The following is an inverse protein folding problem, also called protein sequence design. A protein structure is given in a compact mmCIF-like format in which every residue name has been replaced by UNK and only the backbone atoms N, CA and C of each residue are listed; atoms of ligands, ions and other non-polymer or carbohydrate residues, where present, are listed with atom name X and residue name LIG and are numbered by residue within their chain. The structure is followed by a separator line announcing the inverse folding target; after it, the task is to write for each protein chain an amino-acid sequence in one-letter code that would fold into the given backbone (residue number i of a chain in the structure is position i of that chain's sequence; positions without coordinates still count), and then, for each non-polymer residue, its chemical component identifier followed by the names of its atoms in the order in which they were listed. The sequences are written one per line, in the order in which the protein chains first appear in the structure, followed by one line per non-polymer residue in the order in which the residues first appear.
data_IF_808920034611
#
_entry.id   IF_808920034611
#
_cell.length_a   1.000
_cell.length_b   1.000
_cell.length_c   1.000
_cell.angle_alpha   90.00
_cell.angle_beta   90.00
_cell.angle_gamma   90.00
#
_symmetry.space_group_name_H-M   'P 1'
#
loop_
_entity.id
_entity.type
_entity.pdbx_description
1 polymer ?
#
# COMPACT_ATOMS: atom_id res chain seq x y z
N UNK A 1 -12.69 0.50 4.21
CA UNK A 1 -12.93 -0.34 2.84
C UNK A 1 -12.76 0.00 1.36
N UNK A 2 -12.27 -0.62 0.57
CA UNK A 2 -11.99 0.01 -0.66
C UNK A 2 -12.59 -0.89 -1.96
N UNK A 3 -13.59 -0.54 -2.94
CA UNK A 3 -14.27 -0.80 -3.70
C UNK A 3 -13.77 -0.77 -5.21
N UNK A 4 -13.13 -1.74 -5.98
CA UNK A 4 -13.27 -1.24 -7.48
C UNK A 4 -14.06 -0.88 -8.18
N UNK A 5 -13.38 -0.22 -8.86
CA UNK A 5 -14.54 0.30 -10.49
C UNK A 5 -13.97 0.12 -11.25
N UNK A 6 -12.63 0.49 -12.03
CA UNK A 6 -12.22 0.67 -12.80
C UNK A 6 -10.30 0.38 -13.09
N UNK A 7 -9.75 -0.31 -14.13
CA UNK A 7 -8.55 -0.04 -14.06
C UNK A 7 -7.79 -0.91 -13.12
N UNK A 8 -6.56 -1.16 -12.65
CA UNK A 8 -6.27 -1.75 -11.44
C UNK A 8 -5.17 -0.93 -10.52
N UNK A 9 -5.06 -1.13 -9.33
CA UNK A 9 -4.47 -1.12 -8.28
C UNK A 9 -3.46 -1.82 -7.21
N UNK A 10 -2.54 -1.60 -7.08
CA UNK A 10 -1.65 -2.33 -6.40
C UNK A 10 -1.37 -1.62 -5.26
N UNK A 11 -1.71 -2.34 -4.28
CA UNK A 11 -1.70 -1.91 -2.72
C UNK A 11 -0.77 -2.55 -2.08
N UNK A 12 0.66 -2.24 -1.41
CA UNK A 12 1.46 -2.15 -0.17
C UNK A 12 1.19 -1.99 0.94
N UNK A 13 0.85 -2.65 2.23
CA UNK A 13 0.81 -2.56 3.32
C UNK A 13 1.64 -2.97 4.20
N UNK A 14 1.81 -1.97 5.29
CA UNK A 14 2.57 -2.51 6.72
C UNK A 14 1.49 -2.38 7.82
N UNK A 15 1.98 -3.50 8.42
CA UNK A 15 1.15 -3.40 9.51
C UNK A 15 1.68 -2.29 10.69
N UNK A 16 1.68 -1.71 11.58
CA UNK A 16 1.96 -0.78 12.50
C UNK A 16 1.23 0.36 12.87
N UNK A 17 0.73 0.30 14.56
CA UNK A 17 -0.18 0.77 15.29
C UNK A 17 0.49 2.23 15.42
N UNK A 18 -0.64 2.80 14.76
CA UNK A 18 -0.25 4.55 15.13
C UNK A 18 -0.22 4.51 16.68
N UNK A 19 1.02 5.97 16.24
CA UNK A 19 1.86 6.73 15.68
C UNK A 19 2.66 5.70 14.91
N UNK A 20 3.34 5.01 15.51
CA UNK A 20 4.34 4.14 16.04
C UNK A 20 4.74 2.73 16.95
N UNK A 21 3.17 2.39 17.23
CA UNK A 21 3.44 0.94 18.01
C UNK A 21 3.30 -0.09 17.38
N UNK A 22 3.99 -1.29 17.74
CA UNK A 22 4.02 -2.77 17.51
C UNK A 22 2.99 -3.26 16.69
N UNK A 23 2.84 -3.62 15.52
CA UNK A 23 1.73 -4.03 14.71
C UNK A 23 2.11 -5.62 14.73
N UNK A 24 1.11 -6.38 13.87
CA UNK A 24 1.75 -7.70 13.56
C UNK A 24 3.34 -7.90 13.30
N UNK A 25 3.83 -8.86 13.57
CA UNK A 25 5.08 -9.48 12.88
C UNK A 25 5.15 -10.83 12.31
N UNK A 26 5.71 -10.63 11.32
CA UNK A 26 5.61 -12.28 10.42
C UNK A 26 6.63 -13.32 11.70
N UNK A 27 7.00 -14.29 11.18
CA UNK A 27 7.75 -15.35 11.53
C UNK A 27 9.41 -14.80 11.90
N UNK A 28 9.32 -14.12 11.05
CA UNK A 28 11.27 -13.22 11.31
C UNK A 28 11.56 -12.18 12.66
N UNK A 29 10.39 -11.75 12.90
CA UNK A 29 9.92 -10.67 13.56
C UNK A 29 9.85 -9.59 12.80
N UNK A 30 10.00 -9.53 11.77
CA UNK A 30 9.91 -7.87 11.36
C UNK A 30 8.43 -7.63 10.84
N UNK A 31 7.72 -6.23 10.66
CA UNK A 31 6.34 -6.01 10.67
C UNK A 31 6.15 -6.53 9.38
N UNK A 32 4.74 -7.26 9.51
CA UNK A 32 3.84 -8.22 8.36
C UNK A 32 3.37 -7.06 7.50
N UNK A 33 4.22 -7.73 6.12
CA UNK A 33 3.64 -6.53 5.31
C UNK A 33 2.87 -7.43 3.81
N UNK A 34 2.03 -7.02 3.28
CA UNK A 34 0.74 -7.54 1.76
C UNK A 34 1.01 -6.41 1.15
N UNK A 35 1.41 -7.45 -0.54
CA UNK A 35 1.10 -6.73 -1.58
C UNK A 35 -0.13 -7.60 -2.15
N UNK A 36 -1.27 -6.44 -2.21
CA UNK A 36 -2.40 -7.05 -3.34
C UNK A 36 -3.21 -6.29 -4.30
N UNK A 37 -3.21 -6.83 -5.19
CA UNK A 37 -3.78 -6.17 -6.71
C UNK A 37 -5.42 -6.09 -6.33
N UNK A 38 -6.18 -4.75 -6.84
CA UNK A 38 -7.54 -5.02 -6.88
C UNK A 38 -7.44 -4.42 -8.63
N UNK A 39 -8.46 -4.94 -9.06
CA UNK A 39 -8.48 -5.82 -10.61
C UNK A 39 -10.12 -6.32 -10.53
N UNK A 40 -9.91 -6.34 -11.52
CA UNK A 40 -11.00 -7.26 -12.32
C UNK A 40 -10.50 -8.65 -12.69
N UNK A 41 -9.35 -9.11 -12.64
CA UNK A 41 -8.30 -10.37 -13.29
C UNK A 41 -8.62 -11.30 -11.85
N UNK A 42 -9.86 -12.38 -11.16
CA UNK A 42 -9.71 -13.01 -10.22
C UNK A 42 -8.57 -14.12 -10.14
N UNK A 43 -8.83 -14.96 -11.66
CA UNK A 43 -7.83 -15.83 -12.01
C UNK A 43 -6.65 -15.33 -11.39
N UNK A 44 -5.76 -14.32 -11.63
CA UNK A 44 -4.45 -13.90 -10.96
C UNK A 44 -4.54 -13.30 -9.62
N UNK A 45 -5.49 -13.83 -8.89
CA UNK A 45 -5.94 -13.08 -7.52
C UNK A 45 -6.03 -11.88 -7.27
N UNK A 46 -6.65 -11.08 -7.99
CA UNK A 46 -7.07 -9.71 -7.87
C UNK A 46 -8.43 -9.55 -7.44
N UNK A 47 -8.37 -8.67 -6.37
CA UNK A 47 -9.78 -8.55 -5.21
C UNK A 47 -10.51 -7.30 -5.84
N UNK A 48 -11.92 -7.53 -5.79
CA UNK A 48 -12.99 -6.41 -5.87
C UNK A 48 -13.33 -5.56 -5.06
N UNK A 49 -12.94 -5.91 -4.01
CA UNK A 49 -13.07 -5.59 -2.53
C UNK A 49 -11.84 -5.93 -1.51
N UNK A 50 -11.34 -4.78 -1.25
CA UNK A 50 -10.35 -4.75 -0.14
C UNK A 50 -10.68 -3.99 1.27
N UNK A 51 -10.48 -4.95 2.57
CA UNK A 51 -10.56 -4.32 3.92
C UNK A 51 -9.50 -3.66 4.14
N UNK A 52 -8.92 -2.78 4.33
CA UNK A 52 -7.76 -2.18 5.19
C UNK A 52 -7.95 -1.88 6.71
N UNK A 53 -7.46 -2.49 7.84
CA UNK A 53 -7.82 -2.48 9.17
C UNK A 53 -7.03 -1.01 9.53
N UNK A 54 -7.66 -0.80 10.86
CA UNK A 54 -6.70 0.40 11.48
C UNK A 54 -5.54 -0.17 11.92
N UNK A 55 -4.69 0.49 12.10
CA UNK A 55 -3.32 0.00 12.27
C UNK A 55 -2.40 -0.63 11.06
N UNK A 56 -2.41 -0.23 9.75
CA UNK A 56 -2.24 -0.39 8.72
C UNK A 56 -1.26 0.90 7.88
N UNK A 57 -0.14 0.85 7.59
CA UNK A 57 0.17 1.70 6.74
C UNK A 57 -0.26 1.61 5.08
N UNK A 58 -0.84 2.03 4.57
CA UNK A 58 -1.13 1.77 2.68
C UNK A 58 -0.29 2.85 1.63
N UNK A 59 0.01 2.26 0.88
CA UNK A 59 0.13 2.76 -0.28
C UNK A 59 -0.48 2.24 -1.30
N UNK A 60 -0.86 2.89 -2.09
CA UNK A 60 -1.66 2.29 -3.58
C UNK A 60 -0.64 3.26 -4.89
N UNK A 61 -0.36 2.47 -5.66
CA UNK A 61 0.18 2.78 -7.12
C UNK A 61 -0.83 1.96 -8.27
N UNK A 62 -0.86 2.23 -9.73
CA UNK A 62 -1.04 1.50 -10.62
C UNK A 62 0.05 0.38 -10.63
N UNK A 63 -0.14 -0.59 -11.07
CA UNK A 63 0.78 -1.65 -11.41
C UNK A 63 1.99 -1.24 -12.14
N UNK A 64 2.99 -1.92 -11.98
CA UNK A 64 4.66 -1.45 -12.99
C UNK A 64 3.93 -2.04 -14.31
N UNK A 65 3.73 -3.04 -14.20
CA UNK A 65 3.72 -3.66 -15.50
C UNK A 65 2.44 -3.59 -16.46
N UNK A 66 1.46 -2.60 -16.01
CA UNK A 66 0.36 -1.84 -16.99
C UNK A 66 1.24 0.27 -17.28
N UNK A 67 2.05 0.32 -16.42
CA UNK A 67 3.02 1.66 -16.77
C UNK A 67 3.73 1.29 -17.60
N UNK A 68 4.43 0.20 -18.16
CA UNK A 68 5.41 -0.77 -19.04
C UNK A 68 4.60 -0.60 -20.28
N UNK A 69 3.53 -1.49 -20.24
CA UNK A 69 2.35 -1.77 -21.07
C UNK A 69 2.22 -0.21 -21.67
N UNK A 70 1.95 0.31 -21.30
CA UNK A 70 1.65 2.61 -22.35
C UNK A 70 2.54 2.75 -22.72
N UNK A 71 3.87 2.45 -22.23
CA UNK A 71 5.34 2.89 -22.80
C UNK A 71 5.76 2.52 -23.93
N UNK A 72 5.74 1.26 -23.94
CA UNK A 72 5.93 -0.40 -24.89
C UNK A 72 4.75 0.42 -25.77
N UNK A 73 4.02 0.66 -25.87
CA UNK A 73 2.85 0.63 -26.71
C UNK A 73 2.05 -0.48 -26.56
N UNK A 74 1.97 -1.18 -26.22
CA UNK A 74 0.78 -2.73 -26.01
C UNK A 74 -0.21 -2.05 -25.44
N UNK A 75 -0.45 -1.16 -24.72
CA UNK A 75 -1.70 -0.71 -23.79
C UNK A 75 -1.87 0.13 -24.58
N UNK A 76 -3.23 0.78 -24.56
CA UNK A 76 -4.09 2.56 -24.53
C UNK A 76 -3.87 2.99 -23.55
N UNK A 77 -2.71 3.87 -22.89
CA UNK A 77 -3.10 4.48 -21.80
C UNK A 77 -4.07 5.55 -21.09
N UNK A 78 -5.20 5.68 -22.18
CA UNK A 78 -6.39 6.16 -21.76
C UNK A 78 -7.14 5.36 -20.71
N UNK A 79 -6.87 3.98 -21.17
CA UNK A 79 -7.61 2.79 -20.74
C UNK A 79 -6.71 2.30 -18.98
N UNK A 80 -5.34 3.13 -18.76
CA UNK A 80 -4.81 2.38 -17.72
C UNK A 80 -4.77 3.18 -16.75
N UNK A 81 -5.36 3.11 -15.25
CA UNK A 81 -5.65 4.14 -14.24
C UNK A 81 -6.15 2.76 -12.95
N UNK A 82 -6.81 3.79 -12.48
CA UNK A 82 -6.95 2.96 -10.96
C UNK A 82 -8.27 3.50 -10.28
N UNK A 83 -9.51 3.32 -10.60
CA UNK A 83 -10.71 4.01 -10.29
C UNK A 83 -11.34 3.30 -9.01
N UNK A 84 -11.45 3.80 -7.53
CA UNK A 84 -11.95 3.01 -6.67
C UNK A 84 -13.08 4.26 -5.69
N UNK A 85 -13.62 2.79 -4.75
CA UNK A 85 -14.50 4.54 -3.95
C UNK A 85 -13.85 3.62 -2.32
N UNK A 86 -13.58 4.60 -1.41
CA UNK A 86 -13.32 4.04 -0.45
C UNK A 86 -14.49 4.18 1.28
N UNK A 87 -15.07 3.65 1.94
CA UNK A 87 -15.92 3.80 2.90
C UNK A 87 -15.04 3.42 4.21
N UNK A 88 -14.94 4.58 4.81
CA UNK A 88 -14.51 4.54 6.23
C UNK A 88 -15.48 4.47 7.66
N UNK A 89 -15.40 4.01 8.04
CA UNK A 89 -15.91 3.88 9.66
C UNK A 89 -15.25 3.52 10.88
N UNK A 90 -15.86 4.13 11.94
CA UNK A 90 -16.27 5.54 11.88
C UNK A 90 -15.91 6.91 10.58
N UNK A 91 -16.94 7.51 10.33
CA UNK A 91 -16.82 8.53 9.22
C UNK A 91 -14.87 8.95 9.57
N UNK A 92 -14.61 9.54 8.21
CA UNK A 92 -13.13 10.03 8.34
C UNK A 92 -13.52 11.42 8.90
N UNK A 93 -12.20 11.45 9.67
CA UNK A 93 -12.14 13.12 10.27
C UNK A 93 -10.31 12.99 10.04
N UNK A 94 -10.01 14.31 10.36
CA UNK A 94 -8.91 14.80 9.73
C UNK A 94 -7.14 14.32 10.91
N UNK A 95 -7.93 14.43 12.37
CA UNK A 95 -7.17 14.02 13.32
C UNK A 95 -7.19 12.54 13.03
N UNK A 96 -7.72 12.06 12.68
CA UNK A 96 -7.43 10.02 12.28
C UNK A 96 -6.85 9.94 11.15
N UNK A 97 -5.98 10.79 10.36
CA UNK A 97 -5.28 10.81 9.19
C UNK A 97 -3.91 11.22 9.48
N UNK A 98 -2.99 10.45 9.58
CA UNK A 98 -1.52 10.43 9.82
C UNK A 98 -0.42 10.20 8.30
N UNK A 99 0.67 11.26 8.08
CA UNK A 99 1.12 10.90 6.85
C UNK A 99 2.76 10.12 7.34
N UNK A 100 3.17 9.17 7.00
CA UNK A 100 4.39 8.74 6.58
C UNK A 100 5.76 9.23 5.76
N UNK A 101 6.85 9.78 6.30
CA UNK A 101 7.86 10.26 5.62
C UNK A 101 9.08 9.67 6.39
N UNK A 102 10.05 9.26 5.61
CA UNK A 102 10.73 8.51 5.13
C UNK A 102 11.80 8.44 6.70
N UNK A 103 12.25 9.66 8.01
CA UNK A 103 12.50 9.37 9.05
C UNK A 103 11.48 8.53 9.82
N UNK A 104 10.11 8.56 10.24
CA UNK A 104 9.12 7.58 10.88
C UNK A 104 9.30 6.41 10.30
N UNK A 105 9.58 6.24 8.82
CA UNK A 105 9.73 4.93 7.71
C UNK A 105 10.88 4.63 8.96
N UNK A 106 12.27 5.12 9.13
CA UNK A 106 13.21 4.07 9.74
C UNK A 106 12.73 3.95 11.05
N UNK A 107 12.26 5.15 11.54
CA UNK A 107 11.38 4.94 13.14
C UNK A 107 10.34 3.40 13.59
N UNK A 108 9.71 3.42 11.99
CA UNK A 108 8.78 2.38 11.90
C UNK A 108 9.67 0.62 11.72
N UNK A 109 10.92 0.47 11.28
CA UNK A 109 11.39 -0.19 11.00
C UNK A 109 12.76 -0.64 12.45
N UNK A 110 12.51 0.31 13.42
CA UNK A 110 13.51 -0.09 14.52
C UNK A 110 13.77 -0.91 15.27
N UNK A 111 14.61 -1.62 15.07
CA UNK A 111 14.54 -2.92 15.50
C UNK A 111 14.31 -4.28 15.03
N UNK A 112 13.92 -3.60 14.28
CA UNK A 112 13.46 -5.21 12.85
C UNK A 112 15.06 -5.45 12.56
N UNK A 113 14.96 -7.13 12.26
CA UNK A 113 16.37 -7.90 11.98
C UNK A 113 17.02 -7.25 10.97
N UNK A 114 15.60 -7.29 9.99
CA UNK A 114 15.81 -6.61 8.79
C UNK A 114 15.78 -5.10 8.30
N UNK A 115 15.75 -4.24 9.35
CA UNK A 115 15.69 -2.50 9.52
C UNK A 115 16.02 -1.91 8.16
N UNK A 116 17.13 -1.64 7.81
CA UNK A 116 18.05 -1.26 6.86
C UNK A 116 17.08 -1.51 5.55
N UNK A 117 17.38 -3.02 5.12
CA UNK A 117 16.66 -3.88 3.63
C UNK A 117 15.45 -3.29 3.46
N UNK A 118 14.07 -3.51 4.70
CA UNK A 118 13.63 -2.80 4.39
C UNK A 118 12.81 -1.76 4.49
N UNK A 119 13.36 -0.88 4.87
CA UNK A 119 13.45 0.93 4.83
C UNK A 119 13.91 1.22 3.05
N UNK A 120 15.27 0.46 2.82
CA UNK A 120 15.51 1.32 1.58
C UNK A 120 14.40 0.32 0.18
N UNK A 121 13.46 -0.76 0.89
CA UNK A 121 12.72 -1.12 -0.21
C UNK A 121 11.56 -0.53 -0.15
N UNK A 122 11.20 0.28 0.89
CA UNK A 122 9.91 1.12 0.99
C UNK A 122 10.06 2.05 0.92
N UNK A 123 11.65 3.23 1.28
CA UNK A 123 11.62 4.71 0.85
C UNK A 123 11.00 4.95 -0.31
N UNK A 124 11.37 4.43 -1.31
CA UNK A 124 11.05 5.27 -2.32
C UNK A 124 9.33 5.68 -2.43
N UNK A 125 8.36 5.63 -1.42
CA UNK A 125 6.89 5.53 -1.31
C UNK A 125 6.91 7.01 -0.89
N UNK A 126 8.11 7.89 -0.10
CA UNK A 126 8.00 8.43 1.58
C UNK A 126 9.17 9.43 0.79
N UNK A 127 8.58 10.81 0.90
CA UNK A 127 9.22 12.27 1.15
C UNK A 127 10.18 11.85 2.02
N UNK A 128 11.25 12.65 1.54
CA UNK A 128 12.63 13.11 2.49
C UNK A 128 12.11 14.62 2.70
N UNK A 129 11.83 14.84 4.63
CA UNK A 129 11.02 15.62 4.84
C UNK A 129 12.24 17.09 4.87
#
# INVERSE_FOLDING_TARGET
MHVHHAGRSKYTLISAKAPLGKGLVDKTGDPLTKVIVMGDDIAKGEVRQLLVEGGWWKVSEVPEEDREAVENGSADGSRVGALISEVVTPGFHWNDHTYLNQAKLRELFAGCPRAEELYEKYKKYFKEQ
#
